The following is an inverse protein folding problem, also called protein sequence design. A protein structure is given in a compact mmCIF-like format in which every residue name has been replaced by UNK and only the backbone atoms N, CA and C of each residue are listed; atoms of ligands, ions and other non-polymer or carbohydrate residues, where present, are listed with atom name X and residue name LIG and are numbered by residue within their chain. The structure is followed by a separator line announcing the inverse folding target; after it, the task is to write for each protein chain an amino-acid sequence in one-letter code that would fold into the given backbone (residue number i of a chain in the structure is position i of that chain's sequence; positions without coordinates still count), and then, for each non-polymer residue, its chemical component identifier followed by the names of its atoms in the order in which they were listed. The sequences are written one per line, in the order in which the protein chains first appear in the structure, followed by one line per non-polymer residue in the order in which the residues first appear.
data_IF_160406886613
#
_entry.id   IF_160406886613
#
_cell.length_a   1.000
_cell.length_b   1.000
_cell.length_c   1.000
_cell.angle_alpha   90.00
_cell.angle_beta   90.00
_cell.angle_gamma   90.00
#
_symmetry.space_group_name_H-M   'P 1'
#
loop_
_entity.id
_entity.type
_entity.pdbx_description
1 polymer ?
#
# COMPACT_ATOMS: atom_id res chain seq x y z
N UNK A 1 -20.55 -27.01 -3.88
CA UNK A 1 -19.27 -26.58 -3.33
C UNK A 1 -18.00 -26.15 -4.06
N UNK A 2 -17.62 -24.80 -4.12
CA UNK A 2 -16.37 -24.56 -4.22
C UNK A 2 -16.64 -23.08 -4.42
N UNK A 3 -17.27 -22.30 -3.39
CA UNK A 3 -16.91 -20.53 -3.47
C UNK A 3 -15.04 -20.29 -3.32
N UNK A 4 -14.78 -20.03 -4.63
CA UNK A 4 -13.52 -19.43 -5.09
C UNK A 4 -13.59 -18.03 -4.65
N UNK A 5 -14.11 -17.33 -3.76
CA UNK A 5 -13.45 -16.08 -3.05
C UNK A 5 -12.19 -16.37 -2.95
N UNK A 6 -11.62 -15.57 -4.04
CA UNK A 6 -10.20 -15.27 -4.25
C UNK A 6 -9.73 -14.33 -2.55
N UNK A 7 -8.26 -15.40 -2.20
CA UNK A 7 -8.23 -15.10 -0.82
C UNK A 7 -7.74 -13.70 -1.33
N UNK A 8 -7.92 -12.32 -0.12
CA UNK A 8 -7.38 -11.23 -0.17
C UNK A 8 -6.31 -11.23 0.40
N UNK A 9 -5.27 -10.08 0.65
CA UNK A 9 -4.12 -10.02 0.79
C UNK A 9 -4.10 -8.54 1.69
N UNK A 10 -3.11 -8.50 2.35
CA UNK A 10 -2.65 -7.26 3.05
C UNK A 10 -1.05 -7.12 3.23
N UNK A 11 -0.56 -6.18 3.46
CA UNK A 11 0.99 -5.99 3.85
C UNK A 11 0.82 -5.66 5.49
N UNK A 12 1.31 -6.59 6.57
CA UNK A 12 1.80 -5.93 7.99
C UNK A 12 3.06 -5.29 7.94
N UNK A 13 3.16 -4.12 8.52
CA UNK A 13 4.31 -3.22 8.28
C UNK A 13 4.84 -2.72 9.77
N UNK A 14 5.71 -2.76 9.87
CA UNK A 14 6.26 -2.52 10.90
C UNK A 14 7.00 -1.06 10.99
N UNK A 15 7.37 0.13 11.66
CA UNK A 15 7.92 1.79 11.33
C UNK A 15 7.86 2.51 12.59
N UNK A 16 8.54 3.69 12.70
CA UNK A 16 8.94 4.53 13.59
C UNK A 16 7.86 5.47 13.68
N UNK A 17 6.99 5.70 13.09
CA UNK A 17 5.18 6.18 12.84
C UNK A 17 4.45 6.23 14.22
N UNK A 18 3.74 6.72 14.42
CA UNK A 18 3.10 6.96 15.58
C UNK A 18 1.50 7.42 15.40
N UNK A 19 1.10 6.96 14.55
CA UNK A 19 -0.61 7.97 13.84
C UNK A 19 -0.19 6.61 12.62
N UNK A 20 -1.55 6.61 11.91
CA UNK A 20 -1.95 6.16 10.64
C UNK A 20 -1.83 7.75 9.91
N UNK A 21 -2.09 8.66 9.76
CA UNK A 21 -1.54 9.30 9.08
C UNK A 21 -0.43 9.43 8.46
N UNK A 22 0.56 9.71 9.79
CA UNK A 22 1.94 9.51 9.49
C UNK A 22 2.91 8.14 8.90
N UNK A 23 2.18 6.90 8.59
CA UNK A 23 2.20 5.98 7.71
C UNK A 23 1.96 5.97 6.27
N UNK A 24 0.59 6.46 6.46
CA UNK A 24 0.11 7.28 5.09
C UNK A 24 0.98 8.37 4.37
N UNK A 25 1.19 9.24 4.94
CA UNK A 25 2.23 10.35 4.28
C UNK A 25 3.38 9.80 3.88
N UNK A 26 4.18 8.73 4.94
CA UNK A 26 5.40 8.17 4.32
C UNK A 26 5.17 7.01 3.22
N UNK A 27 3.94 6.19 3.12
CA UNK A 27 3.67 5.19 2.20
C UNK A 27 3.48 6.45 0.72
N UNK A 28 3.62 7.18 0.74
CA UNK A 28 2.75 8.57 -0.36
C UNK A 28 3.90 9.08 -0.71
N UNK A 29 5.16 9.69 -0.04
CA UNK A 29 5.75 10.83 -0.53
C UNK A 29 6.83 10.15 -1.31
N UNK A 30 7.50 9.45 -1.48
CA UNK A 30 8.51 8.97 -2.23
C UNK A 30 7.74 8.74 -3.75
N UNK A 31 6.47 8.52 -3.90
CA UNK A 31 6.23 8.00 -5.43
C UNK A 31 4.82 9.52 -5.59
N UNK A 32 4.62 10.13 -5.25
CA UNK A 32 4.15 11.86 -5.63
C UNK A 32 5.71 12.56 -5.75
N UNK A 33 7.16 12.47 -4.74
CA UNK A 33 8.26 13.10 -5.28
C UNK A 33 8.35 12.81 -6.80
N UNK A 34 8.54 11.25 -6.87
CA UNK A 34 8.72 10.25 -7.97
C UNK A 34 8.00 10.87 -9.13
N UNK A 35 6.99 11.05 -8.93
CA UNK A 35 5.78 11.59 -10.01
C UNK A 35 5.92 13.58 -10.43
N UNK A 36 6.20 13.57 -9.24
CA UNK A 36 6.41 15.50 -9.45
C UNK A 36 7.53 15.97 -10.19
N UNK A 37 8.50 14.85 -10.12
CA UNK A 37 10.06 14.85 -10.95
C UNK A 37 10.07 14.42 -12.59
N UNK A 38 8.92 13.54 -12.75
CA UNK A 38 8.48 13.11 -14.26
C UNK A 38 7.55 14.34 -15.02
N UNK A 39 6.90 14.61 -14.40
CA UNK A 39 5.56 15.07 -14.54
C UNK A 39 5.71 17.09 -14.02
N UNK A 40 6.92 17.51 -13.16
CA UNK A 40 6.55 19.06 -13.20
C UNK A 40 5.39 18.84 -12.51
N UNK A 41 4.62 18.40 -12.01
CA UNK A 41 3.30 19.05 -10.91
C UNK A 41 2.28 17.44 -9.95
N UNK A 42 1.55 17.85 -9.08
CA UNK A 42 0.47 17.07 -8.61
C UNK A 42 -0.30 17.77 -8.47
N UNK A 43 -1.72 16.95 -8.56
CA UNK A 43 -2.60 17.03 -7.92
C UNK A 43 -3.24 15.91 -7.50
N UNK A 44 -4.18 15.87 -6.13
CA UNK A 44 -4.95 14.59 -5.54
C UNK A 44 -5.17 13.39 -6.38
N UNK A 45 -6.10 13.90 -7.44
CA UNK A 45 -6.72 12.79 -8.27
C UNK A 45 -5.54 12.53 -9.35
N UNK A 46 -4.22 12.73 -9.10
CA UNK A 46 -2.77 11.93 -9.61
C UNK A 46 -2.70 10.54 -8.77
N UNK A 47 -3.34 11.09 -7.51
CA UNK A 47 -3.13 9.15 -7.09
C UNK A 47 -3.28 8.20 -7.40
N UNK A 48 -4.76 8.16 -8.34
CA UNK A 48 -5.00 7.10 -9.18
C UNK A 48 -4.72 6.91 -10.35
N UNK A 49 -3.24 8.02 -10.67
CA UNK A 49 -2.77 7.34 -11.91
C UNK A 49 -1.51 7.21 -11.28
N UNK A 50 -1.03 7.01 -10.45
CA UNK A 50 0.58 6.63 -9.89
C UNK A 50 0.59 5.51 -9.40
N UNK A 51 1.18 4.71 -10.73
CA UNK A 51 1.01 3.20 -10.10
C UNK A 51 2.40 2.83 -9.00
N UNK A 52 1.81 1.96 -8.42
CA UNK A 52 2.99 1.18 -7.11
C UNK A 52 3.35 0.35 -7.76
N UNK A 53 2.21 -0.66 -8.36
CA UNK A 53 3.13 -2.07 -9.19
C UNK A 53 2.16 -2.25 -10.00
N UNK A 54 2.09 -2.62 -10.85
CA UNK A 54 1.05 -2.97 -12.00
C UNK A 54 -0.10 -3.35 -11.82
N UNK A 55 -0.73 -2.43 -11.90
CA UNK A 55 -2.66 -2.41 -11.74
C UNK A 55 -2.42 -2.26 -9.54
N UNK A 56 -1.68 -1.75 -9.75
CA UNK A 56 -2.40 -1.14 -7.53
C UNK A 56 -1.62 0.12 -7.95
N UNK A 57 -2.63 1.51 -7.63
CA UNK A 57 -2.42 2.73 -7.88
C UNK A 57 -2.17 3.08 -6.63
N UNK A 58 -1.10 4.00 -6.36
CA UNK A 58 -1.33 4.94 -4.78
C UNK A 58 -2.45 4.96 -3.95
N UNK A 59 -3.24 5.91 -4.75
CA UNK A 59 -4.88 6.23 -4.09
C UNK A 59 -5.58 4.83 -3.62
N UNK A 60 -5.54 3.76 -4.03
CA UNK A 60 -6.28 2.15 -4.20
C UNK A 60 -5.49 2.26 -3.10
N UNK A 61 -4.71 2.25 -1.87
CA UNK A 61 -4.20 1.80 -1.14
C UNK A 61 -4.26 2.94 0.44
N UNK A 62 -4.87 1.86 1.38
CA UNK A 62 -5.33 2.43 2.55
C UNK A 62 -4.08 1.77 3.71
N UNK A 63 -3.92 2.72 4.72
CA UNK A 63 -2.94 2.51 6.12
C UNK A 63 -4.29 2.28 7.06
N UNK A 64 -4.03 1.35 8.02
CA UNK A 64 -4.95 1.36 8.99
C UNK A 64 -3.50 0.78 9.81
N UNK A 65 -3.86 1.71 11.49
CA UNK A 65 -3.00 1.07 12.60
C UNK A 65 -3.65 -0.34 13.19
N UNK A 66 -3.11 -0.88 13.58
CA UNK A 66 -3.72 -2.20 13.91
C UNK A 66 -2.83 -2.46 15.03
N UNK A 67 -1.64 -2.32 15.51
CA UNK A 67 -0.88 -2.14 17.27
C UNK A 67 -0.15 -0.74 16.83
N UNK A 68 0.64 -1.18 18.28
CA UNK A 68 1.69 -0.06 18.36
C UNK A 68 2.85 0.21 17.32
N UNK A 69 3.00 1.24 16.67
CA UNK A 69 3.83 0.90 15.19
C UNK A 69 3.70 0.29 14.56
N UNK A 70 2.45 -0.52 14.32
CA UNK A 70 2.38 -1.92 13.01
C UNK A 70 1.02 -1.23 12.58
N UNK A 71 1.31 -1.25 10.84
CA UNK A 71 0.00 -0.83 10.36
C UNK A 71 -0.11 -1.75 9.67
N UNK A 72 -1.43 -2.08 8.73
CA UNK A 72 -2.02 -2.71 7.59
C UNK A 72 -2.01 -2.15 6.45
N UNK A 73 -1.40 -2.44 5.42
CA UNK A 73 -1.91 -1.95 4.06
C UNK A 73 -2.43 -2.59 3.42
N UNK A 74 -3.59 -2.45 3.05
CA UNK A 74 -4.67 -2.97 1.89
C UNK A 74 -5.39 -2.60 0.83
N UNK A 75 -5.66 -2.62 0.08
CA UNK A 75 -6.67 -1.77 -0.99
C UNK A 75 -7.63 -1.08 -0.11
N UNK A 76 -7.96 -0.32 -0.58
CA UNK A 76 -9.14 1.06 0.13
C UNK A 76 -10.40 0.64 -0.71
N UNK A 77 -10.10 -0.04 -1.97
CA UNK A 77 -11.55 -0.29 -3.06
C UNK A 77 -11.76 -2.14 -2.85
N UNK A 78 -12.83 -1.87 -2.04
CA UNK A 78 -13.56 -3.65 -1.57
C UNK A 78 -13.63 -4.35 -3.42
N UNK A 79 -14.02 -3.67 -4.04
CA UNK A 79 -14.39 -3.99 -5.74
C UNK A 79 -13.21 -4.59 -6.19
N UNK A 80 -11.82 -4.05 -5.91
CA UNK A 80 -10.74 -4.77 -6.25
C UNK A 80 -9.43 -4.76 -5.57
N UNK A 81 -9.28 -5.85 -4.47
CA UNK A 81 -8.99 -6.26 -3.30
C UNK A 81 -7.44 -7.08 -3.93
N UNK A 82 -6.52 -6.90 -2.92
CA UNK A 82 -5.23 -6.82 -3.21
C UNK A 82 -5.06 -8.69 -3.77
N UNK A 83 -4.77 -9.14 -4.22
CA UNK A 83 -3.96 -10.37 -4.62
C UNK A 83 -2.72 -10.65 -4.40
N UNK A 84 -2.18 -11.93 -3.73
CA UNK A 84 -0.84 -12.26 -3.65
C UNK A 84 0.32 -11.67 -4.06
N UNK A 85 0.08 -11.80 -5.56
CA UNK A 85 0.96 -11.44 -6.44
C UNK A 85 1.05 -9.53 -6.50
N UNK A 86 0.00 -8.78 -6.20
CA UNK A 86 -0.63 -7.65 -6.29
C UNK A 86 0.66 -7.44 -5.24
N UNK A 87 -0.15 -7.74 -3.75
CA UNK A 87 0.61 -7.25 -2.14
C UNK A 87 2.18 -7.93 -2.18
N UNK A 88 2.65 -8.95 -2.90
CA UNK A 88 4.30 -8.64 -2.87
C UNK A 88 4.52 -7.94 -4.17
N UNK A 89 3.77 -7.64 -4.52
CA UNK A 89 4.65 -6.22 -5.52
C UNK A 89 4.59 -4.99 -5.12
N UNK A 90 3.32 -4.57 -3.96
CA UNK A 90 3.50 -3.64 -3.29
C UNK A 90 4.69 -3.44 -2.20
N UNK A 91 4.69 -4.56 -1.36
CA UNK A 91 5.98 -5.05 -0.29
C UNK A 91 7.21 -4.97 -0.95
N UNK A 92 7.77 -4.80 -2.07
CA UNK A 92 8.70 -4.90 -3.51
C UNK A 92 8.63 -3.24 -3.44
N UNK A 93 8.02 -2.76 -3.73
CA UNK A 93 7.85 -1.20 -4.11
C UNK A 93 8.39 -0.64 -2.66
N UNK A 94 7.69 -0.96 -1.48
CA UNK A 94 7.95 -0.09 -0.02
C UNK A 94 9.36 -0.62 0.42
N UNK A 95 10.06 -1.97 0.09
CA UNK A 95 11.26 -2.31 0.84
C UNK A 95 12.37 -1.26 -0.38
N UNK A 96 12.15 -1.37 -1.35
CA UNK A 96 13.32 -0.54 -1.90
C UNK A 96 13.10 1.02 -1.62
N UNK A 97 11.99 1.16 -1.43
CA UNK A 97 12.33 2.86 -0.83
C UNK A 97 12.66 2.87 0.53
N UNK A 98 12.75 1.82 1.59
CA UNK A 98 13.12 1.48 3.04
C UNK A 98 12.18 2.15 3.97
N UNK A 99 10.98 2.49 3.06
CA UNK A 99 9.94 3.14 4.19
C UNK A 99 9.63 2.31 5.77
N UNK A 100 10.28 1.41 5.83
CA UNK A 100 9.32 0.28 6.80
C UNK A 100 10.88 -0.67 7.11
N UNK A 101 10.52 -0.86 8.36
CA UNK A 101 11.73 -1.77 9.24
C UNK A 101 11.33 -3.16 8.93
N UNK A 102 9.98 -3.49 9.00
CA UNK A 102 9.58 -4.78 8.56
C UNK A 102 8.41 -4.70 7.74
N UNK A 103 8.29 -5.96 6.67
CA UNK A 103 7.11 -5.68 5.90
C UNK A 103 6.95 -7.35 5.60
N UNK A 104 5.40 -7.67 5.67
CA UNK A 104 5.01 -8.83 5.78
C UNK A 104 4.34 -8.81 4.86
N UNK A 105 3.59 -10.15 4.30
CA UNK A 105 2.17 -10.45 3.14
C UNK A 105 1.50 -11.20 4.10
N UNK A 106 0.64 -11.12 4.30
CA UNK A 106 -0.10 -12.25 4.84
C UNK A 106 -1.69 -12.01 3.94
N UNK A 107 -2.59 -13.44 3.99
CA UNK A 107 -3.62 -13.58 3.52
C UNK A 107 -4.77 -12.63 4.27
N UNK A 108 -5.55 -12.09 4.15
CA UNK A 108 -6.58 -11.70 5.06
C UNK A 108 -7.75 -12.70 5.51
N UNK A 109 -7.62 -12.80 6.99
CA UNK A 109 -8.79 -14.12 7.01
C UNK A 109 -9.93 -13.48 7.31
N UNK A 110 -10.93 -14.16 6.76
CA UNK A 110 -12.42 -13.75 7.02
C UNK A 110 -13.58 -13.39 7.87
#
# INVERSE_FOLDING_TARGET
MSENKGREYCLIVEGAYLTEGEAEHALRDPFIEDWVEQTGHFKIHNMDDIQVTAGVTLGSLGVVMIDERVFEIASADPEHPLTEHKAKGVAEALRRQAMFDEISVEAKEE
#
